data_IF_571197724872
#
_entry.id   IF_571197724872
#
_cell.length_a   1.000
_cell.length_b   1.000
_cell.length_c   1.000
_cell.angle_alpha   90.00
_cell.angle_beta   90.00
_cell.angle_gamma   90.00
#
_symmetry.space_group_name_H-M   'P 1'
#
loop_
_entity.id
_entity.type
_entity.pdbx_description
1 polymer ?
#
# COMPACT_ATOMS: atom_id res chain seq x y z
N UNK A 1 -31.68 -5.19 32.72
CA UNK A 1 -31.82 -6.12 31.86
C UNK A 1 -31.20 -5.46 30.72
N UNK A 2 -30.24 -6.37 31.03
CA UNK A 2 -28.42 -6.59 30.44
C UNK A 2 -28.41 -7.17 29.06
N UNK A 3 -28.86 -6.51 27.30
CA UNK A 3 -28.11 -7.63 26.19
C UNK A 3 -27.19 -6.93 25.84
N UNK A 4 -25.90 -7.68 26.01
CA UNK A 4 -24.49 -7.61 25.81
C UNK A 4 -24.25 -7.62 24.27
N UNK A 5 -24.12 -5.98 24.02
CA UNK A 5 -23.22 -6.50 22.35
C UNK A 5 -21.63 -6.73 22.84
N UNK A 6 -21.14 -8.06 23.22
CA UNK A 6 -19.91 -8.38 23.44
C UNK A 6 -19.56 -8.21 21.97
N UNK A 7 -18.12 -7.44 22.03
CA UNK A 7 -17.30 -7.59 21.61
C UNK A 7 -16.62 -8.73 20.81
N UNK A 8 -16.49 -8.61 19.83
CA UNK A 8 -16.07 -9.16 18.57
C UNK A 8 -14.33 -10.11 19.19
N UNK A 9 -13.83 -10.36 20.20
CA UNK A 9 -12.83 -10.54 20.41
C UNK A 9 -12.19 -11.63 20.09
N UNK A 10 -11.14 -11.89 19.55
CA UNK A 10 -10.31 -12.82 20.06
C UNK A 10 -10.10 -14.41 20.02
N UNK A 11 -10.81 -15.54 20.47
CA UNK A 11 -11.18 -16.21 21.01
C UNK A 11 -11.33 -17.83 20.41
N UNK A 12 -10.74 -17.93 19.55
CA UNK A 12 -10.66 -19.45 18.98
C UNK A 12 -9.27 -19.50 18.76
N UNK A 13 -8.21 -19.65 19.49
CA UNK A 13 -6.90 -20.30 19.30
C UNK A 13 -7.00 -21.90 18.21
N UNK A 14 -8.10 -22.01 18.02
CA UNK A 14 -8.11 -23.70 17.37
C UNK A 14 -8.91 -23.72 15.85
N UNK A 15 -8.77 -22.78 15.29
CA UNK A 15 -9.51 -21.94 14.07
C UNK A 15 -8.12 -21.31 13.01
N UNK A 16 -7.07 -21.30 13.30
CA UNK A 16 -6.10 -20.56 12.79
C UNK A 16 -5.70 -21.87 11.33
N UNK A 17 -5.99 -21.18 10.66
CA UNK A 17 -5.67 -21.53 9.33
C UNK A 17 -3.73 -21.97 9.13
N UNK A 18 -3.40 -22.86 9.59
CA UNK A 18 -2.23 -22.74 9.23
C UNK A 18 -1.44 -22.64 8.27
N UNK A 19 -2.49 -23.48 7.18
CA UNK A 19 -1.95 -23.55 5.37
C UNK A 19 -1.92 -22.21 5.04
N UNK A 20 -2.71 -20.88 5.34
CA UNK A 20 -2.33 -19.67 4.78
C UNK A 20 -1.32 -19.15 5.85
N UNK A 21 -1.21 -19.38 6.92
CA UNK A 21 0.04 -18.54 7.81
C UNK A 21 1.35 -18.98 7.31
N UNK A 22 1.43 -20.44 6.78
CA UNK A 22 2.65 -21.12 6.09
C UNK A 22 2.92 -20.88 5.13
N UNK A 23 1.99 -20.53 3.87
CA UNK A 23 1.98 -19.64 3.02
C UNK A 23 2.34 -18.40 2.88
N UNK A 24 1.64 -17.79 3.72
CA UNK A 24 1.74 -15.92 3.39
C UNK A 24 3.61 -16.15 3.92
N UNK A 25 3.82 -16.69 5.11
CA UNK A 25 5.73 -16.82 5.97
C UNK A 25 6.78 -17.19 4.56
N UNK A 26 6.10 -18.37 3.68
CA UNK A 26 6.85 -18.90 2.73
C UNK A 26 6.87 -17.49 1.52
N UNK A 27 5.81 -17.14 1.15
CA UNK A 27 5.61 -15.94 0.45
C UNK A 27 6.62 -14.72 0.49
N UNK A 28 6.09 -14.28 1.48
CA UNK A 28 7.19 -13.18 2.04
C UNK A 28 8.54 -13.28 2.14
N UNK A 29 8.80 -14.86 2.18
CA UNK A 29 10.41 -15.17 2.05
C UNK A 29 10.99 -15.24 0.96
N UNK A 30 9.99 -16.18 -0.15
CA UNK A 30 10.71 -16.10 -1.35
C UNK A 30 10.77 -14.90 -1.92
N UNK A 31 9.57 -14.09 -2.15
CA UNK A 31 10.05 -12.47 -2.50
C UNK A 31 10.85 -11.72 -2.57
N UNK A 32 11.46 -12.05 -0.37
CA UNK A 32 12.69 -11.13 0.16
C UNK A 32 13.78 -11.51 -0.90
N UNK A 33 14.02 -12.99 -1.26
CA UNK A 33 15.03 -13.89 -1.54
C UNK A 33 15.19 -13.24 -3.00
N UNK A 34 13.92 -13.25 -4.01
CA UNK A 34 14.07 -13.11 -5.16
C UNK A 34 14.32 -11.67 -5.35
N UNK A 35 14.05 -10.51 -4.76
CA UNK A 35 14.44 -9.45 -5.08
C UNK A 35 15.81 -9.14 -4.60
N UNK A 36 16.54 -9.93 -3.44
CA UNK A 36 17.79 -9.31 -2.51
C UNK A 36 18.36 -10.46 -3.78
N UNK A 37 18.42 -11.51 -4.02
CA UNK A 37 19.26 -12.57 -4.21
C UNK A 37 19.48 -12.08 -6.06
N UNK A 38 18.40 -11.89 -6.95
CA UNK A 38 18.33 -11.81 -8.34
C UNK A 38 18.83 -10.30 -8.45
N UNK A 39 19.34 -10.60 -10.11
CA UNK A 39 19.67 -9.28 -10.60
C UNK A 39 18.59 -8.16 -11.20
N UNK A 40 17.78 -9.01 -11.49
CA UNK A 40 16.23 -8.40 -11.96
C UNK A 40 15.65 -7.87 -10.73
N UNK A 41 15.48 -8.62 -9.74
CA UNK A 41 14.97 -7.77 -8.56
C UNK A 41 15.92 -6.61 -7.89
N UNK A 42 17.31 -6.61 -8.05
CA UNK A 42 18.16 -5.47 -7.52
C UNK A 42 17.80 -4.30 -8.97
N UNK A 43 17.78 -4.52 -10.32
CA UNK A 43 17.58 -3.84 -10.93
C UNK A 43 16.40 -2.34 -10.90
N UNK A 44 14.92 -3.61 -10.68
CA UNK A 44 13.97 -2.91 -10.58
C UNK A 44 13.70 -2.18 -9.18
N UNK A 45 14.63 -2.47 -8.28
CA UNK A 45 14.72 -1.84 -6.89
C UNK A 45 15.34 -0.41 -7.24
N UNK A 46 16.53 -0.56 -7.70
CA UNK A 46 17.19 0.83 -8.63
C UNK A 46 16.35 1.70 -9.44
N UNK A 47 15.58 1.09 -10.42
CA UNK A 47 14.69 1.69 -11.18
C UNK A 47 13.56 2.57 -10.28
N UNK A 48 13.17 1.96 -9.60
CA UNK A 48 12.27 2.59 -8.36
C UNK A 48 12.42 3.59 -7.20
N UNK A 49 13.79 3.18 -7.03
CA UNK A 49 14.47 4.34 -6.34
C UNK A 49 14.92 5.88 -7.29
N UNK A 50 15.47 5.49 -8.47
CA UNK A 50 15.50 6.38 -9.30
C UNK A 50 14.44 7.41 -9.39
N UNK A 51 13.12 6.24 -9.55
CA UNK A 51 12.09 7.37 -10.15
C UNK A 51 11.46 7.82 -8.83
N UNK A 52 11.54 7.40 -7.53
CA UNK A 52 11.13 8.44 -6.17
C UNK A 52 12.33 9.49 -6.18
N UNK A 53 13.65 9.71 -6.66
CA UNK A 53 14.45 10.59 -6.17
C UNK A 53 14.06 12.01 -7.07
N UNK A 54 13.98 10.94 -9.07
CA UNK A 54 13.10 12.08 -9.64
C UNK A 54 11.49 12.79 -9.09
N UNK A 55 11.09 12.21 -8.37
CA UNK A 55 9.77 12.74 -7.94
C UNK A 55 10.09 13.95 -6.76
N UNK A 56 10.82 13.30 -5.55
CA UNK A 56 11.65 14.11 -4.81
C UNK A 56 11.77 15.47 -5.53
N UNK A 57 13.01 15.51 -6.52
CA UNK A 57 13.29 16.62 -7.00
C UNK A 57 11.88 17.50 -7.68
N UNK A 58 11.05 16.76 -7.74
CA UNK A 58 9.68 17.78 -8.74
C UNK A 58 9.41 17.97 -7.37
N UNK A 59 8.98 17.65 -6.50
CA UNK A 59 8.73 18.24 -5.12
C UNK A 59 9.62 19.49 -4.76
N UNK A 60 11.00 19.41 -4.66
CA UNK A 60 11.80 20.23 -4.01
C UNK A 60 11.66 21.91 -4.92
N UNK A 61 11.32 21.51 -5.88
CA UNK A 61 11.09 22.80 -7.28
C UNK A 61 9.45 23.29 -6.43
N UNK A 62 8.81 22.57 -6.51
CA UNK A 62 7.33 22.77 -6.62
C UNK A 62 7.56 23.53 -4.78
N UNK A 63 7.96 22.76 -3.82
CA UNK A 63 8.34 23.67 -2.29
C UNK A 63 8.91 25.08 -2.30
N UNK A 64 10.06 25.43 -3.73
CA UNK A 64 10.59 26.60 -3.47
C UNK A 64 9.94 27.45 -4.45
N UNK A 65 9.11 27.20 -5.66
CA UNK A 65 7.89 27.88 -6.13
C UNK A 65 7.06 28.39 -4.72
N UNK A 66 6.51 28.38 -3.88
CA UNK A 66 5.60 28.30 -2.83
C UNK A 66 6.55 28.80 -1.79
N UNK A 67 7.36 28.49 -1.11
CA UNK A 67 8.03 28.99 -0.09
C UNK A 67 8.80 30.09 -0.02
N UNK A 68 9.68 30.92 -1.54
CA UNK A 68 10.37 31.55 -2.14
C UNK A 68 12.38 30.64 -1.40
N UNK A 69 12.86 31.73 -1.03
CA UNK A 69 14.47 32.19 -0.56
C UNK A 69 14.44 31.80 1.09
N UNK A 70 13.19 31.46 1.34
CA UNK A 70 12.95 31.25 3.20
C UNK A 70 13.29 29.88 3.62
N UNK A 71 13.96 29.08 2.32
CA UNK A 71 14.44 27.57 3.27
C UNK A 71 15.37 27.67 3.60
N UNK A 72 15.80 28.52 4.22
CA UNK A 72 17.39 28.51 5.29
C UNK A 72 17.22 28.20 6.63
N UNK A 73 15.71 29.07 6.84
CA UNK A 73 15.73 28.68 8.32
C UNK A 73 15.15 27.30 9.02
N UNK A 74 14.62 26.58 8.33
CA UNK A 74 13.90 24.94 8.40
C UNK A 74 14.22 24.34 7.60
N UNK A 75 15.03 24.32 7.10
CA UNK A 75 15.46 22.87 5.86
C UNK A 75 15.13 21.08 5.77
N UNK A 76 14.31 21.17 7.41
CA UNK A 76 13.88 19.90 7.77
C UNK A 76 12.82 19.78 7.30
N UNK A 77 11.74 20.67 7.88
CA UNK A 77 10.23 20.95 7.52
C UNK A 77 9.98 21.39 6.11
N UNK A 78 10.58 22.12 5.22
CA UNK A 78 10.62 23.11 3.86
C UNK A 78 10.87 21.60 3.17
N UNK A 79 11.85 21.02 3.61
CA UNK A 79 12.38 19.47 2.49
C UNK A 79 11.20 18.47 2.26
N UNK A 80 11.24 17.75 3.06
CA UNK A 80 10.41 16.40 3.87
C UNK A 80 9.03 17.14 3.36
N UNK A 81 8.50 17.78 4.03
CA UNK A 81 6.74 17.79 4.32
C UNK A 81 6.03 17.92 2.66
N UNK A 82 6.80 19.12 2.00
CA UNK A 82 6.18 19.33 0.69
C UNK A 82 6.34 18.02 -0.13
N UNK A 83 7.40 16.72 -0.40
CA UNK A 83 7.57 15.67 -1.01
C UNK A 83 6.41 14.73 -0.38
N UNK A 84 6.24 14.93 0.65
CA UNK A 84 4.97 14.02 1.72
C UNK A 84 3.53 15.16 0.97
N UNK A 85 3.35 16.03 0.81
CA UNK A 85 1.77 16.24 0.36
C UNK A 85 1.95 16.44 -0.88
N UNK A 86 2.68 16.50 -1.86
CA UNK A 86 2.69 16.35 -3.30
C UNK A 86 2.62 14.66 -3.48
N UNK A 87 2.94 13.38 -2.63
CA UNK A 87 2.77 12.18 -2.86
C UNK A 87 1.62 12.20 -2.48
N UNK A 88 0.83 12.46 -1.46
CA UNK A 88 -0.44 12.60 -1.05
C UNK A 88 -1.16 12.84 -2.34
N UNK A 89 -1.17 14.24 -2.82
CA UNK A 89 -2.30 14.73 -3.93
C UNK A 89 -2.06 13.89 -4.89
N UNK A 90 -1.04 13.01 -5.37
CA UNK A 90 -0.87 12.15 -7.16
C UNK A 90 -1.35 11.02 -5.96
N UNK A 91 -1.42 9.97 -5.26
CA UNK A 91 -2.05 8.98 -4.65
C UNK A 91 -3.60 9.65 -4.71
N UNK A 92 -4.34 10.71 -3.93
CA UNK A 92 -5.74 11.26 -4.23
C UNK A 92 -6.22 11.13 -5.49
N UNK A 93 -5.21 11.34 -6.61
CA UNK A 93 -5.68 11.79 -7.97
C UNK A 93 -5.55 9.74 -8.22
N UNK A 94 -4.87 9.27 -8.26
CA UNK A 94 -4.88 7.67 -8.18
C UNK A 94 -6.13 6.61 -7.82
N UNK A 95 -6.16 7.45 -6.74
CA UNK A 95 -7.63 7.04 -5.74
C UNK A 95 -8.83 7.11 -6.54
N UNK A 96 -9.21 8.76 -7.23
CA UNK A 96 -10.08 8.96 -7.91
C UNK A 96 -10.29 8.10 -8.97
N UNK A 97 -9.08 8.05 -10.01
CA UNK A 97 -9.33 7.42 -11.25
C UNK A 97 -9.08 5.92 -10.79
N UNK A 98 -9.54 5.40 -9.66
CA UNK A 98 -9.96 3.74 -9.33
C UNK A 98 -8.38 2.73 -9.21
N UNK A 99 -7.60 3.74 -10.29
CA UNK A 99 -5.89 2.91 -10.03
C UNK A 99 -5.85 1.62 -9.00
N UNK A 100 -5.91 2.26 -8.20
CA UNK A 100 -4.97 1.66 -6.63
C UNK A 100 -6.11 -0.03 -6.54
N UNK A 101 -7.31 0.51 -6.95
CA UNK A 101 -8.56 -0.37 -6.86
C UNK A 101 -7.95 -1.66 -7.73
N UNK A 102 -7.60 -1.38 -8.63
CA UNK A 102 -7.47 -2.45 -9.50
C UNK A 102 -6.64 -3.12 -9.26
N UNK A 103 -5.43 -2.55 -8.71
CA UNK A 103 -4.20 -3.02 -8.12
C UNK A 103 -4.47 -3.89 -6.87
N UNK A 104 -5.14 -3.61 -6.17
CA UNK A 104 -5.28 -4.25 -4.85
C UNK A 104 -6.29 -5.92 -5.43
N UNK A 105 -7.11 -5.30 -6.05
CA UNK A 105 -7.87 -6.49 -6.47
C UNK A 105 -7.12 -7.66 -7.29
N UNK A 106 -6.32 -7.01 -8.43
CA UNK A 106 -5.39 -8.13 -8.86
C UNK A 106 -4.30 -8.94 -7.74
N UNK A 107 -3.98 -8.18 -7.14
CA UNK A 107 -3.14 -8.84 -5.74
C UNK A 107 -3.90 -9.32 -4.71
N UNK A 108 -4.87 -9.07 -4.45
CA UNK A 108 -6.10 -9.70 -3.71
C UNK A 108 -6.27 -11.03 -4.44
N UNK A 109 -6.72 -11.35 -5.75
CA UNK A 109 -7.08 -11.94 -6.61
C UNK A 109 -5.93 -13.28 -6.22
N UNK A 110 -4.45 -13.05 -6.47
CA UNK A 110 -3.29 -13.74 -6.63
C UNK A 110 -3.53 -14.31 -4.90
N UNK A 111 -3.21 -13.38 -4.19
CA UNK A 111 -3.17 -13.80 -2.79
C UNK A 111 -4.16 -14.88 -2.07
N UNK A 112 -5.32 -14.79 -2.88
CA UNK A 112 -6.66 -15.55 -2.64
C UNK A 112 -6.60 -16.89 -3.19
N UNK A 113 -6.10 -16.73 -4.14
CA UNK A 113 -5.72 -17.97 -5.27
C UNK A 113 -4.51 -18.70 -4.05
N UNK A 114 -3.69 -18.08 -4.18
CA UNK A 114 -2.41 -18.72 -3.35
C UNK A 114 -2.66 -19.31 -1.69
N UNK A 115 -3.82 -18.68 -0.82
CA UNK A 115 -4.03 -18.85 0.54
C UNK A 115 -5.64 -20.00 0.33
N UNK A 116 -6.12 -20.39 -0.90
CA UNK A 116 -6.98 -21.53 -0.94
C UNK A 116 -8.38 -20.59 -0.23
N UNK A 117 -8.44 -19.38 -0.24
CA UNK A 117 -9.47 -18.95 0.47
C UNK A 117 -10.50 -18.26 -0.30
N UNK A 118 -11.91 -18.62 0.50
CA UNK A 118 -12.93 -18.28 -0.72
C UNK A 118 -12.82 -17.36 -1.74
N UNK A 119 -12.59 -17.76 -2.87
CA UNK A 119 -12.42 -16.53 -3.88
C UNK A 119 -13.74 -15.66 -3.95
N UNK A 120 -15.23 -16.22 -4.25
CA UNK A 120 -15.97 -15.29 -4.11
C UNK A 120 -16.84 -14.41 -3.13
N UNK A 121 -15.69 -13.74 -1.92
CA UNK A 121 -15.93 -13.25 -1.04
C UNK A 121 -14.94 -11.76 -1.58
N UNK A 122 -14.07 -12.53 -1.69
CA UNK A 122 -12.94 -10.94 -2.02
C UNK A 122 -13.26 -10.49 -2.98
N UNK A 123 -14.13 -10.87 -4.34
CA UNK A 123 -14.63 -9.79 -5.37
C UNK A 123 -15.93 -9.26 -4.57
N UNK A 124 -16.80 -9.75 -3.92
CA UNK A 124 -18.14 -8.55 -3.48
C UNK A 124 -17.57 -8.29 -2.54
N UNK A 125 -16.44 -7.73 -1.66
CA UNK A 125 -16.40 -6.98 -0.97
C UNK A 125 -14.98 -6.20 -1.89
N UNK A 126 -14.41 -6.36 -3.13
CA UNK A 126 -13.92 -5.40 -3.87
C UNK A 126 -14.76 -4.36 -4.94
N UNK A 127 -15.98 -4.87 -5.12
CA UNK A 127 -17.53 -4.29 -5.67
C UNK A 127 -17.34 -3.43 -4.77
N UNK A 128 -17.73 -3.66 -3.30
CA UNK A 128 -18.18 -3.28 -2.24
C UNK A 128 -17.61 -1.87 -2.04
N UNK A 129 -16.47 -1.85 -1.85
CA UNK A 129 -15.28 -0.58 -1.56
C UNK A 129 -15.42 0.20 -2.88
N UNK A 130 -15.89 0.21 -4.04
CA UNK A 130 -15.91 0.68 -5.15
C UNK A 130 -17.72 1.82 -5.01
N UNK A 131 -18.48 0.47 -5.05
CA UNK A 131 -19.74 0.99 -4.75
C UNK A 131 -20.31 1.69 -3.81
N UNK A 132 -20.26 1.15 -2.55
CA UNK A 132 -20.50 1.91 -1.28
C UNK A 132 -19.74 3.28 -0.75
N UNK A 133 -18.81 3.08 -1.60
CA UNK A 133 -18.41 4.90 -1.58
C UNK A 133 -19.47 6.05 -1.78
N UNK A 134 -19.87 5.97 -2.52
CA UNK A 134 -20.93 7.04 -3.46
C UNK A 134 -22.28 6.53 -2.87
N UNK A 135 -23.13 6.14 -2.15
CA UNK A 135 -24.17 6.46 -2.13
C UNK A 135 -24.92 6.45 -0.15
#
# INVERSE_FOLDING_TARGET
MTTTYNQFTIFDRNKINWHTVFWGISLQYLFALFIMKTSVGIASMHWCSDRLEEFIKYSDKGAAYVFGDNLDVHRFAFKTMPSLLLFAAVVSVLIYLEVIGFIVQTIGGFLSFCLNTSAPESINVASNIFLSGVS
#
